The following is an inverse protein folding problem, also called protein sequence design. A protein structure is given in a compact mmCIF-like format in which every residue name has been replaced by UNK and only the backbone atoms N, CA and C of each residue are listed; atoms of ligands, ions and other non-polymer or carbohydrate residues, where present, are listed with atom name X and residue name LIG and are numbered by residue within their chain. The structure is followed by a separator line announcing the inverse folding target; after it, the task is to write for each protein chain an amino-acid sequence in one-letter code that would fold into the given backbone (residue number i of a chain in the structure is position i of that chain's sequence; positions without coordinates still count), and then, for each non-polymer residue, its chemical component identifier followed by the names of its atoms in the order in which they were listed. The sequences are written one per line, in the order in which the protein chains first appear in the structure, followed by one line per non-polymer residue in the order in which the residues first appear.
data_IF_191537844067
#
_entry.id   IF_191537844067
#
_cell.length_a   1.000
_cell.length_b   1.000
_cell.length_c   1.000
_cell.angle_alpha   90.00
_cell.angle_beta   90.00
_cell.angle_gamma   90.00
#
_symmetry.space_group_name_H-M   'P 1'
#
loop_
_entity.id
_entity.type
_entity.pdbx_description
1 polymer ?
#
# COMPACT_ATOMS: atom_id res chain seq x y z
N UNK A 1 -52.57 -18.24 -0.78
CA UNK A 1 -52.19 -19.09 -1.98
C UNK A 1 -52.60 -18.17 -2.85
N UNK A 2 -51.32 -17.13 -3.78
CA UNK A 2 -51.38 -16.20 -4.15
C UNK A 2 -50.55 -16.77 -5.60
N UNK A 3 -51.59 -17.04 -6.64
CA UNK A 3 -51.16 -17.90 -8.33
C UNK A 3 -50.87 -16.30 -9.03
N UNK A 4 -50.04 -15.82 -8.63
CA UNK A 4 -49.15 -15.08 -9.82
C UNK A 4 -49.25 -15.39 -11.58
N UNK A 5 -51.09 -14.76 -11.55
CA UNK A 5 -51.18 -14.82 -12.98
C UNK A 5 -50.99 -13.80 -14.21
N UNK A 6 -49.76 -13.54 -13.90
CA UNK A 6 -49.33 -12.44 -14.96
C UNK A 6 -48.05 -12.50 -16.06
N UNK A 7 -48.16 -12.86 -16.97
CA UNK A 7 -47.25 -13.20 -18.10
C UNK A 7 -46.69 -12.08 -18.55
N UNK A 8 -46.30 -11.42 -17.46
CA UNK A 8 -45.89 -10.01 -17.68
C UNK A 8 -44.22 -10.10 -17.72
N UNK A 9 -43.13 -9.73 -19.40
CA UNK A 9 -42.05 -9.57 -19.36
C UNK A 9 -41.22 -8.97 -17.95
N UNK A 10 -40.10 -9.98 -18.02
CA UNK A 10 -39.30 -9.39 -16.94
C UNK A 10 -37.70 -8.79 -17.32
N UNK A 11 -37.46 -7.64 -16.88
CA UNK A 11 -36.08 -7.12 -17.32
C UNK A 11 -35.29 -7.25 -15.47
N UNK A 12 -34.34 -8.16 -15.97
CA UNK A 12 -33.36 -7.87 -15.24
C UNK A 12 -32.16 -7.15 -15.24
N UNK A 13 -31.72 -6.17 -14.27
CA UNK A 13 -30.96 -4.98 -14.73
C UNK A 13 -29.44 -5.77 -13.33
N UNK A 14 -28.24 -5.28 -14.81
CA UNK A 14 -26.95 -6.13 -13.68
C UNK A 14 -26.08 -5.07 -13.98
N UNK A 15 -25.09 -4.50 -13.01
CA UNK A 15 -24.11 -3.62 -13.61
C UNK A 15 -22.73 -4.43 -13.84
N UNK A 16 -22.62 -5.71 -13.45
CA UNK A 16 -21.49 -6.62 -13.90
C UNK A 16 -21.52 -6.90 -15.47
N UNK A 17 -20.81 -5.90 -16.04
CA UNK A 17 -20.39 -6.07 -17.51
C UNK A 17 -19.95 -7.51 -18.07
N UNK A 18 -19.17 -7.61 -17.45
CA UNK A 18 -18.44 -8.91 -17.30
C UNK A 18 -19.13 -10.38 -17.09
N UNK A 19 -19.67 -10.58 -16.30
CA UNK A 19 -20.85 -11.10 -15.79
C UNK A 19 -21.99 -11.62 -17.38
N UNK A 20 -22.43 -10.62 -17.42
CA UNK A 20 -23.34 -10.46 -19.13
C UNK A 20 -22.38 -10.87 -20.15
N UNK A 21 -21.78 -10.43 -20.36
CA UNK A 21 -20.15 -10.90 -21.63
C UNK A 21 -20.02 -12.50 -21.46
N UNK A 22 -20.01 -12.96 -19.83
CA UNK A 22 -19.47 -14.51 -20.16
C UNK A 22 -20.86 -15.28 -20.53
N UNK A 23 -21.81 -14.95 -20.03
CA UNK A 23 -22.96 -15.32 -20.85
C UNK A 23 -23.73 -15.37 -22.39
N UNK A 24 -22.80 -14.42 -22.80
CA UNK A 24 -23.23 -13.88 -24.16
C UNK A 24 -22.23 -14.60 -24.66
N UNK A 25 -21.15 -15.09 -24.37
CA UNK A 25 -19.93 -15.53 -25.13
C UNK A 25 -19.97 -16.95 -25.29
N UNK A 26 -20.47 -17.53 -26.49
CA UNK A 26 -21.01 -18.92 -26.78
C UNK A 26 -19.57 -19.93 -26.53
N UNK A 27 -18.07 -19.54 -26.65
CA UNK A 27 -16.85 -20.18 -26.33
C UNK A 27 -17.00 -20.18 -24.83
N UNK A 28 -17.33 -19.92 -23.86
CA UNK A 28 -17.15 -19.95 -22.92
C UNK A 28 -17.81 -21.00 -22.33
N UNK A 29 -17.09 -21.72 -21.86
CA UNK A 29 -17.52 -23.78 -21.17
C UNK A 29 -17.74 -23.59 -19.89
N UNK A 30 -17.24 -22.65 -19.13
CA UNK A 30 -17.36 -22.71 -17.49
C UNK A 30 -18.84 -23.44 -17.26
N UNK A 31 -18.70 -24.09 -16.13
CA UNK A 31 -20.12 -25.29 -15.51
C UNK A 31 -20.88 -23.77 -14.93
N UNK A 32 -20.50 -23.08 -14.08
CA UNK A 32 -21.50 -22.25 -13.74
C UNK A 32 -22.42 -21.12 -15.03
N UNK A 33 -21.49 -20.87 -15.74
CA UNK A 33 -21.91 -19.86 -17.11
C UNK A 33 -23.00 -21.35 -17.93
N UNK A 34 -22.68 -22.24 -18.11
CA UNK A 34 -23.23 -23.42 -18.64
C UNK A 34 -24.86 -23.47 -17.84
N UNK A 35 -24.85 -22.93 -16.58
CA UNK A 35 -26.08 -23.99 -15.81
C UNK A 35 -26.75 -22.64 -15.92
N UNK A 36 -25.99 -21.58 -15.79
CA UNK A 36 -27.10 -20.07 -15.89
C UNK A 36 -27.74 -19.78 -16.91
N UNK A 37 -27.17 -20.17 -17.90
CA UNK A 37 -27.46 -19.67 -19.26
C UNK A 37 -28.62 -21.15 -19.69
N UNK A 38 -28.58 -22.57 -18.81
CA UNK A 38 -29.78 -23.11 -18.71
C UNK A 38 -30.82 -22.43 -18.40
N UNK A 39 -30.80 -22.25 -17.26
CA UNK A 39 -31.78 -21.25 -16.27
C UNK A 39 -32.63 -20.55 -17.17
N UNK A 40 -31.53 -19.49 -17.59
CA UNK A 40 -31.73 -18.36 -18.21
C UNK A 40 -33.02 -18.68 -19.28
N UNK A 41 -32.35 -19.32 -20.60
CA UNK A 41 -32.87 -20.07 -21.21
C UNK A 41 -34.70 -20.69 -20.97
N UNK A 42 -34.91 -21.26 -19.54
CA UNK A 42 -36.09 -21.94 -19.32
C UNK A 42 -37.02 -20.47 -18.76
N UNK A 43 -36.06 -19.60 -18.03
CA UNK A 43 -36.95 -18.22 -17.69
C UNK A 43 -37.56 -17.56 -18.66
N UNK A 44 -36.91 -17.37 -20.21
CA UNK A 44 -37.11 -16.84 -21.03
C UNK A 44 -38.42 -17.31 -21.33
N UNK A 45 -38.44 -18.45 -22.27
CA UNK A 45 -39.77 -19.45 -22.33
C UNK A 45 -40.78 -18.82 -21.49
N UNK A 46 -40.70 -19.61 -20.24
CA UNK A 46 -41.72 -19.55 -19.34
C UNK A 46 -42.44 -18.07 -19.29
N UNK A 47 -41.21 -16.93 -18.48
CA UNK A 47 -41.61 -15.96 -18.26
C UNK A 47 -41.60 -14.60 -19.00
N UNK A 48 -40.51 -15.14 -19.94
CA UNK A 48 -40.20 -13.71 -20.89
C UNK A 48 -39.16 -12.72 -20.31
N UNK A 49 -37.87 -13.62 -20.03
CA UNK A 49 -36.75 -12.84 -18.69
C UNK A 49 -35.45 -12.15 -20.13
N UNK A 50 -35.62 -11.06 -19.89
CA UNK A 50 -34.59 -9.92 -20.20
C UNK A 50 -33.19 -9.83 -19.37
N UNK A 51 -31.83 -10.00 -19.43
CA UNK A 51 -30.79 -9.52 -19.20
C UNK A 51 -30.41 -8.23 -19.53
N UNK A 52 -29.99 -7.16 -19.04
CA UNK A 52 -29.50 -5.37 -19.19
C UNK A 52 -28.16 -4.96 -18.70
N UNK A 53 -27.44 -4.66 -19.46
CA UNK A 53 -26.37 -3.79 -18.35
C UNK A 53 -26.74 -2.61 -18.12
N UNK A 54 -26.70 -2.46 -16.06
CA UNK A 54 -26.62 -0.44 -15.90
C UNK A 54 -25.03 -0.20 -15.76
N UNK A 55 -24.99 1.18 -15.36
CA UNK A 55 -23.81 1.18 -14.58
C UNK A 55 -23.96 0.99 -13.70
N UNK A 56 -22.90 0.77 -12.73
CA UNK A 56 -22.74 0.89 -11.02
C UNK A 56 -22.52 2.15 -10.46
N UNK A 57 -22.93 2.39 -9.53
CA UNK A 57 -22.34 3.67 -9.02
C UNK A 57 -22.96 4.72 -9.42
N UNK A 58 -24.17 5.06 -10.00
CA UNK A 58 -24.46 6.51 -10.89
C UNK A 58 -25.79 6.86 -10.07
N UNK A 59 -26.47 6.43 -9.37
CA UNK A 59 -27.42 6.87 -7.99
C UNK A 59 -29.02 6.06 -8.86
N UNK A 60 -28.81 5.02 -9.40
CA UNK A 60 -29.64 4.11 -9.88
C UNK A 60 -30.02 3.47 -8.68
N UNK A 61 -31.29 3.78 -7.67
CA UNK A 61 -31.89 3.55 -6.61
C UNK A 61 -31.93 2.12 -6.72
N UNK A 62 -32.44 1.33 -7.71
CA UNK A 62 -32.39 -0.05 -7.64
C UNK A 62 -31.61 -0.91 -7.50
N UNK A 63 -30.50 -0.64 -8.48
CA UNK A 63 -28.83 -1.11 -8.52
C UNK A 63 -28.05 -1.11 -7.21
N UNK A 64 -28.21 0.26 -6.66
CA UNK A 64 -27.82 0.73 -5.23
C UNK A 64 -28.27 0.13 -4.16
N UNK A 65 -29.59 -0.64 -4.20
CA UNK A 65 -30.41 -1.32 -3.27
C UNK A 65 -29.95 -3.21 -3.53
N UNK A 66 -29.69 -3.34 -4.55
CA UNK A 66 -29.32 -4.74 -4.57
C UNK A 66 -27.74 -5.36 -4.71
N UNK A 67 -26.83 -4.11 -4.59
CA UNK A 67 -25.30 -3.93 -4.10
C UNK A 67 -25.39 -3.88 -2.78
N UNK A 68 -26.44 -3.36 -2.14
CA UNK A 68 -26.28 -3.25 -0.68
C UNK A 68 -26.58 -4.78 -0.09
N UNK A 69 -27.78 -5.38 -0.70
CA UNK A 69 -28.13 -6.39 -0.04
C UNK A 69 -27.36 -7.22 -0.71
N UNK A 70 -26.70 -7.39 -1.59
CA UNK A 70 -25.10 -8.62 -1.66
C UNK A 70 -24.25 -8.01 -0.99
N UNK A 71 -24.21 -7.40 -0.85
CA UNK A 71 -22.73 -6.95 0.46
C UNK A 71 -23.06 -7.10 1.80
N UNK A 72 -24.42 -7.40 2.57
CA UNK A 72 -24.78 -7.79 3.26
C UNK A 72 -24.66 -9.59 3.52
N UNK A 73 -25.46 -10.25 1.95
CA UNK A 73 -25.16 -11.53 1.94
C UNK A 73 -23.71 -11.47 2.41
N UNK A 74 -23.05 -11.22 1.99
CA UNK A 74 -21.17 -11.66 2.13
C UNK A 74 -20.95 -11.92 3.80
N UNK A 75 -21.76 -11.05 4.44
CA UNK A 75 -21.52 -10.90 5.96
C UNK A 75 -22.20 -12.47 6.21
N UNK A 76 -23.02 -12.97 5.77
CA UNK A 76 -24.28 -14.36 5.91
C UNK A 76 -22.83 -15.73 6.01
N UNK A 77 -23.58 -16.45 7.43
CA UNK A 77 -22.53 -17.39 7.91
C UNK A 77 -23.05 -18.90 7.01
N UNK A 78 -24.31 -18.73 5.99
CA UNK A 78 -24.57 -19.75 5.49
C UNK A 78 -23.92 -19.69 3.89
N UNK A 79 -23.16 -20.20 3.72
CA UNK A 79 -22.85 -20.09 2.06
C UNK A 79 -23.40 -21.67 1.09
N UNK A 80 -24.51 -20.76 0.52
CA UNK A 80 -24.40 -21.56 -0.57
C UNK A 80 -24.36 -22.38 -1.76
N UNK A 81 -22.85 -21.96 -1.99
CA UNK A 81 -22.31 -22.33 -2.92
C UNK A 81 -20.81 -22.04 -2.25
N UNK A 82 -20.12 -23.50 -2.42
CA UNK A 82 -18.50 -22.99 -2.27
C UNK A 82 -17.59 -22.56 -3.49
N UNK A 83 -17.39 -21.25 -4.01
CA UNK A 83 -16.81 -20.94 -5.14
C UNK A 83 -15.39 -20.56 -4.37
N UNK A 84 -14.10 -20.89 -4.99
CA UNK A 84 -12.55 -20.84 -4.76
C UNK A 84 -12.57 -19.49 -4.60
N UNK A 85 -11.70 -19.22 -3.74
CA UNK A 85 -11.07 -17.72 -3.01
C UNK A 85 -10.98 -17.20 -4.29
N UNK A 86 -11.17 -15.58 -4.94
CA UNK A 86 -10.57 -15.08 -6.22
C UNK A 86 -8.98 -14.86 -5.74
N UNK A 87 -8.18 -14.69 -7.19
CA UNK A 87 -7.04 -14.84 -7.09
C UNK A 87 -6.87 -13.20 -5.93
N UNK A 88 -7.69 -12.18 -6.62
CA UNK A 88 -7.37 -10.81 -6.04
C UNK A 88 -7.76 -10.90 -4.52
N UNK A 89 -8.46 -11.41 -4.72
CA UNK A 89 -9.16 -11.82 -2.51
C UNK A 89 -8.02 -12.34 -2.05
N UNK A 90 -7.47 -13.01 -1.96
CA UNK A 90 -6.09 -14.59 -1.89
C UNK A 90 -4.85 -13.06 -1.75
N UNK A 91 -4.53 -12.75 -2.89
CA UNK A 91 -3.27 -11.69 -2.77
C UNK A 91 -3.32 -10.56 -2.42
N UNK A 92 -5.04 -10.51 -2.21
CA UNK A 92 -4.87 -8.82 -0.77
C UNK A 92 -4.78 -9.51 0.34
N UNK A 93 -5.30 -10.74 0.94
CA UNK A 93 -5.50 -11.14 2.09
C UNK A 93 -3.90 -11.53 2.55
N UNK A 94 -2.85 -11.97 1.55
CA UNK A 94 -1.31 -12.66 1.42
C UNK A 94 -0.85 -11.21 2.25
N UNK A 95 -1.03 -10.38 1.38
CA UNK A 95 -0.38 -8.89 1.37
C UNK A 95 -0.74 -8.33 2.76
N UNK A 96 -1.76 -8.43 3.01
CA UNK A 96 -1.87 -7.76 4.43
C UNK A 96 -1.07 -8.96 5.53
N UNK A 97 -0.88 -10.50 5.51
CA UNK A 97 -0.38 -10.55 6.11
C UNK A 97 1.27 -10.64 6.24
N UNK A 98 1.62 -10.23 5.02
CA UNK A 98 3.08 -10.39 4.83
C UNK A 98 3.17 -8.47 5.02
N UNK A 99 2.84 -7.43 4.68
CA UNK A 99 2.93 -6.28 5.34
C UNK A 99 2.81 -6.53 7.17
N UNK A 100 1.88 -6.73 7.44
CA UNK A 100 1.91 -6.82 9.20
C UNK A 100 2.91 -7.83 9.83
N UNK A 101 3.36 -8.60 9.06
CA UNK A 101 4.29 -9.63 9.57
C UNK A 101 5.97 -9.12 9.25
N UNK A 102 6.15 -8.03 8.29
CA UNK A 102 7.55 -7.28 8.02
C UNK A 102 7.22 -6.23 9.30
N UNK A 103 5.99 -5.36 9.55
CA UNK A 103 5.86 -4.75 10.72
C UNK A 103 6.12 -4.90 12.14
N UNK A 104 5.57 -5.95 12.39
CA UNK A 104 6.23 -6.13 13.73
C UNK A 104 7.24 -6.90 13.91
N UNK A 105 8.23 -7.21 12.72
CA UNK A 105 9.66 -7.61 12.71
C UNK A 105 10.19 -6.19 13.21
N UNK A 106 9.77 -5.43 12.23
CA UNK A 106 10.33 -3.88 11.78
C UNK A 106 9.88 -3.19 13.85
N UNK A 107 9.01 -3.69 13.82
CA UNK A 107 9.00 -2.83 15.33
C UNK A 107 9.50 -3.06 16.70
N UNK A 108 10.05 -5.15 16.59
CA UNK A 108 10.19 -5.60 17.89
C UNK A 108 11.64 -5.93 17.38
N UNK A 109 12.23 -5.78 16.24
CA UNK A 109 13.50 -6.06 16.42
C UNK A 109 14.60 -5.60 17.19
N UNK A 110 15.29 -5.23 17.93
CA UNK A 110 15.82 -5.04 19.38
C UNK A 110 16.95 -4.08 18.63
N UNK A 111 18.03 -4.03 17.74
CA UNK A 111 19.53 -4.00 17.77
C UNK A 111 19.68 -3.07 15.68
N UNK A 112 18.85 -3.35 15.13
CA UNK A 112 19.41 -3.41 13.89
C UNK A 112 18.63 -2.26 13.33
N UNK A 113 18.73 -1.05 12.32
CA UNK A 113 18.06 0.00 11.96
C UNK A 113 17.18 0.76 12.82
N UNK A 114 17.41 0.97 13.99
CA UNK A 114 16.53 1.67 15.37
C UNK A 114 16.30 2.87 14.76
N UNK A 115 17.77 3.41 14.28
CA UNK A 115 18.02 5.15 13.79
C UNK A 115 16.45 4.93 11.87
N UNK A 116 16.78 4.33 11.33
CA UNK A 116 16.01 3.94 10.23
C UNK A 116 14.66 4.25 10.83
N UNK A 117 14.20 3.12 12.08
CA UNK A 117 12.73 3.05 12.33
C UNK A 117 12.29 4.15 13.20
N UNK A 118 13.06 5.27 13.68
CA UNK A 118 12.75 6.39 14.10
C UNK A 118 12.38 6.93 13.41
N UNK A 119 13.07 7.27 11.75
CA UNK A 119 12.33 8.35 10.47
C UNK A 119 11.34 7.61 9.97
N UNK A 120 11.41 6.05 10.04
CA UNK A 120 10.46 5.69 8.60
C UNK A 120 9.77 4.52 9.44
N UNK A 121 9.10 4.79 10.56
CA UNK A 121 8.24 3.32 11.65
C UNK A 121 7.70 2.36 10.64
N UNK A 122 6.55 2.98 9.43
CA UNK A 122 5.83 2.20 8.67
C UNK A 122 6.06 1.76 7.84
N UNK A 123 6.04 0.44 7.76
CA UNK A 123 6.72 -0.45 6.22
C UNK A 123 5.60 -0.15 5.37
N UNK A 124 6.20 -0.16 4.17
CA UNK A 124 5.56 0.22 2.92
C UNK A 124 5.96 -0.54 1.54
N UNK A 125 4.68 -0.50 0.29
CA UNK A 125 5.55 -1.24 -0.71
C UNK A 125 5.70 -0.33 -1.52
N UNK A 126 5.14 1.09 -1.08
CA UNK A 126 5.80 2.33 -2.28
C UNK A 126 7.24 2.34 -2.38
N UNK A 127 7.93 2.52 -3.33
CA UNK A 127 9.07 2.87 -3.89
C UNK A 127 8.65 4.18 -3.36
N UNK A 128 9.89 4.11 -3.08
CA UNK A 128 10.35 5.89 -2.12
C UNK A 128 12.00 5.91 -3.26
N UNK A 129 11.87 7.36 -4.12
CA UNK A 129 13.42 7.94 -4.52
C UNK A 129 14.13 8.81 -4.04
N UNK A 130 14.50 8.22 -2.97
CA UNK A 130 15.23 9.35 -2.05
C UNK A 130 16.84 9.55 -2.57
N UNK A 131 17.39 9.13 -3.37
CA UNK A 131 18.81 9.39 -3.24
C UNK A 131 19.58 9.27 -2.91
N UNK A 132 20.50 10.21 -2.65
CA UNK A 132 21.68 10.76 -1.81
C UNK A 132 20.94 10.72 -0.42
N UNK A 133 19.64 11.07 0.05
CA UNK A 133 19.31 10.78 1.39
C UNK A 133 19.42 9.94 1.70
N UNK A 134 18.96 8.53 0.98
CA UNK A 134 19.33 7.35 1.72
C UNK A 134 19.78 7.41 2.24
N UNK A 135 21.42 7.69 2.97
CA UNK A 135 22.26 7.65 3.66
C UNK A 135 22.19 8.18 4.71
N UNK A 136 21.44 9.42 4.60
CA UNK A 136 21.06 10.33 5.85
C UNK A 136 19.62 9.71 6.55
N UNK A 137 18.64 9.45 6.28
CA UNK A 137 17.75 8.25 6.60
C UNK A 137 18.28 6.68 7.37
N UNK A 138 19.10 6.40 6.89
CA UNK A 138 19.84 4.86 7.04
C UNK A 138 20.63 4.52 7.98
N UNK A 139 21.50 5.74 8.37
CA UNK A 139 22.55 6.13 8.87
C UNK A 139 24.01 5.25 8.05
N UNK A 140 24.04 5.10 7.12
CA UNK A 140 24.75 4.01 6.18
C UNK A 140 25.35 5.20 5.39
N UNK A 141 26.21 6.31 5.83
CA UNK A 141 26.93 6.77 4.94
C UNK A 141 28.57 7.47 5.18
N UNK A 142 28.88 8.46 4.70
CA UNK A 142 30.12 8.65 4.72
C UNK A 142 29.35 9.79 5.96
N UNK A 143 29.62 8.99 7.20
CA UNK A 143 29.52 9.69 8.72
C UNK A 143 30.60 8.98 9.64
N UNK A 144 31.26 10.16 10.37
CA UNK A 144 32.68 9.70 11.20
C UNK A 144 32.01 8.24 12.09
N UNK A 145 30.81 8.37 12.57
CA UNK A 145 30.49 7.34 13.51
C UNK A 145 30.12 5.73 12.55
N UNK A 146 29.76 6.01 11.52
CA UNK A 146 29.64 5.11 10.61
C UNK A 146 31.02 4.16 9.88
N UNK A 147 32.14 5.06 9.67
CA UNK A 147 33.08 4.92 8.96
C UNK A 147 34.19 3.89 10.26
N UNK A 148 33.90 4.59 11.01
CA UNK A 148 34.69 4.00 12.29
C UNK A 148 33.92 2.92 12.86
N UNK A 149 33.02 2.68 12.84
CA UNK A 149 32.12 1.14 13.49
C UNK A 149 33.04 0.33 12.49
N UNK A 150 33.11 0.52 11.46
CA UNK A 150 33.49 -0.75 9.79
C UNK A 150 35.07 -0.45 9.82
N UNK A 151 35.60 0.03 10.63
CA UNK A 151 37.14 0.23 10.51
C UNK A 151 37.76 0.98 9.59
N UNK A 152 36.83 1.80 8.67
CA UNK A 152 37.47 2.92 7.96
C UNK A 152 38.21 4.09 8.83
N UNK A 153 37.64 4.66 9.43
CA UNK A 153 38.13 5.78 9.83
C UNK A 153 38.57 5.94 11.30
N UNK A 154 39.24 6.55 11.58
CA UNK A 154 40.19 6.45 12.92
C UNK A 154 39.01 7.48 14.04
N UNK A 155 38.30 8.02 14.20
CA UNK A 155 37.18 8.17 15.11
C UNK A 155 36.09 8.45 14.89
N UNK A 156 35.13 8.11 16.01
CA UNK A 156 33.86 8.97 15.36
C UNK A 156 32.99 10.08 15.26
N UNK A 157 34.18 10.83 16.04
CA UNK A 157 33.56 12.15 16.14
C UNK A 157 33.28 13.19 14.90
N UNK A 158 32.06 13.82 15.12
CA UNK A 158 32.42 15.30 13.89
C UNK A 158 33.26 16.59 14.40
N UNK A 159 33.59 17.07 13.55
CA UNK A 159 34.23 18.27 13.98
C UNK A 159 34.15 19.09 14.86
N UNK A 160 32.56 19.36 15.45
CA UNK A 160 31.66 20.22 16.79
C UNK A 160 32.30 19.19 17.82
N UNK A 161 32.81 18.08 18.25
CA UNK A 161 33.21 17.38 18.61
C UNK A 161 32.29 16.24 19.31
N UNK A 162 30.95 16.31 18.70
CA UNK A 162 30.32 15.26 19.07
C UNK A 162 29.67 14.17 18.45
N UNK A 163 29.31 13.21 18.66
CA UNK A 163 29.32 11.75 17.94
C UNK A 163 28.83 12.24 15.98
N UNK A 164 29.76 11.64 15.35
CA UNK A 164 29.27 12.49 14.19
C UNK A 164 28.39 11.09 13.46
N UNK A 165 27.01 10.71 13.94
CA UNK A 165 26.26 10.24 13.32
C UNK A 165 25.13 11.28 12.55
N UNK A 166 24.05 10.14 11.62
CA UNK A 166 23.03 10.90 11.07
C UNK A 166 22.30 11.88 11.84
N UNK A 167 21.48 11.37 12.89
CA UNK A 167 20.72 11.74 13.79
C UNK A 167 21.45 13.39 14.53
N UNK A 168 22.90 13.15 14.78
CA UNK A 168 23.60 14.58 15.00
C UNK A 168 23.33 15.93 13.88
N UNK A 169 23.53 14.94 12.84
CA UNK A 169 23.56 16.33 11.65
C UNK A 169 22.31 16.44 11.19
N UNK A 170 21.11 16.07 11.74
CA UNK A 170 19.76 16.24 11.72
C UNK A 170 19.36 17.09 12.06
N UNK A 171 19.73 16.78 13.75
CA UNK A 171 18.83 17.56 14.87
C UNK A 171 19.57 18.71 15.64
N UNK A 172 20.95 18.71 15.56
CA UNK A 172 21.64 19.04 16.75
C UNK A 172 22.87 19.64 16.73
N UNK A 173 23.55 19.01 15.03
CA UNK A 173 25.18 19.46 14.58
C UNK A 173 25.09 21.25 14.37
N UNK A 174 26.03 22.09 15.02
CA UNK A 174 25.98 23.37 14.66
C UNK A 174 26.68 23.69 13.22
N UNK A 175 27.27 22.62 12.52
CA UNK A 175 28.23 22.11 11.52
C UNK A 175 26.68 22.66 10.65
N UNK A 176 25.42 22.37 10.70
CA UNK A 176 24.14 21.92 9.83
C UNK A 176 23.39 23.08 10.12
N UNK A 177 23.62 23.96 10.90
CA UNK A 177 22.36 24.71 11.95
C UNK A 177 21.44 25.55 10.90
N UNK A 178 22.37 26.00 9.99
CA UNK A 178 21.47 27.03 8.69
C UNK A 178 20.56 26.24 7.83
N UNK A 179 20.74 24.72 7.78
CA UNK A 179 20.17 23.65 6.96
C UNK A 179 19.18 23.37 8.01
N UNK A 180 19.39 22.83 9.25
CA UNK A 180 18.38 22.19 10.15
C UNK A 180 17.40 23.18 11.27
N UNK A 181 17.60 24.84 11.14
CA UNK A 181 16.29 25.71 11.15
C UNK A 181 15.25 25.83 10.26
N UNK A 182 15.89 25.33 9.19
CA UNK A 182 14.61 25.32 7.83
C UNK A 182 14.06 23.78 7.63
N UNK A 183 14.25 22.79 8.69
CA UNK A 183 13.51 21.81 8.19
C UNK A 183 12.23 21.96 9.74
N UNK A 184 10.94 21.28 9.09
CA UNK A 184 9.45 21.49 9.75
C UNK A 184 9.53 20.19 10.39
N UNK A 185 10.14 19.86 11.31
CA UNK A 185 9.69 18.21 12.16
C UNK A 185 9.13 18.74 13.50
N UNK A 186 9.09 17.67 14.60
CA UNK A 186 9.29 17.79 16.05
C UNK A 186 10.68 16.57 16.03
N UNK A 187 11.48 17.33 17.02
CA UNK A 187 12.53 16.72 17.08
C UNK A 187 12.29 15.48 18.23
N UNK A 188 11.36 15.08 18.98
CA UNK A 188 11.20 13.80 19.73
C UNK A 188 10.60 13.15 19.23
N UNK A 189 9.91 13.37 17.90
CA UNK A 189 9.42 12.30 16.84
C UNK A 189 10.00 12.24 15.12
N UNK A 190 11.37 11.90 15.05
CA UNK A 190 12.14 12.06 14.06
C UNK A 190 11.16 11.19 12.65
N UNK A 191 9.82 10.83 13.17
CA UNK A 191 9.49 10.37 11.80
C UNK A 191 8.40 11.32 10.85
N UNK A 192 8.39 12.47 11.31
CA UNK A 192 7.99 13.62 11.03
C UNK A 192 9.08 14.25 10.19
N UNK A 193 10.12 14.13 10.29
CA UNK A 193 11.03 14.40 9.38
C UNK A 193 10.89 14.24 7.93
N UNK A 194 10.78 13.39 7.68
CA UNK A 194 10.52 12.61 6.20
C UNK A 194 9.10 13.54 5.49
N UNK A 195 9.04 14.91 5.24
CA UNK A 195 7.86 15.43 4.62
C UNK A 195 8.35 16.06 3.20
N UNK A 196 7.65 16.42 1.98
CA UNK A 196 7.67 17.18 1.27
C UNK A 196 8.45 18.02 1.29
N UNK A 197 8.14 19.21 1.87
CA UNK A 197 9.00 20.68 2.18
C UNK A 197 10.17 20.67 3.06
N UNK A 198 10.36 19.03 3.43
CA UNK A 198 11.62 18.98 4.05
C UNK A 198 12.64 18.42 2.73
N UNK A 199 12.02 17.87 2.11
CA UNK A 199 13.16 16.74 1.26
C UNK A 199 14.37 17.62 -0.05
N UNK A 200 13.77 18.99 -0.07
CA UNK A 200 14.61 19.79 -0.46
C UNK A 200 15.99 20.31 0.72
N UNK A 201 15.94 20.43 1.84
CA UNK A 201 16.37 20.76 2.74
C UNK A 201 17.73 18.78 2.94
N UNK A 202 17.02 18.07 2.91
CA UNK A 202 17.29 17.21 3.41
C UNK A 202 18.87 16.53 2.54
N UNK A 203 18.38 17.20 1.50
CA UNK A 203 19.13 16.09 0.01
C UNK A 203 20.01 17.49 0.21
N UNK A 204 20.15 18.95 0.43
CA UNK A 204 20.82 20.00 0.53
C UNK A 204 21.95 19.48 1.74
N UNK A 205 21.42 18.73 3.24
CA UNK A 205 21.83 18.29 4.11
C UNK A 205 23.03 17.88 4.06
N UNK A 206 22.47 16.26 3.38
CA UNK A 206 23.37 14.79 2.85
C UNK A 206 24.50 14.94 2.18
N UNK A 207 24.65 16.41 1.11
CA UNK A 207 25.59 16.80 0.09
C UNK A 207 26.63 17.73 1.18
N UNK A 208 26.36 17.98 1.98
CA UNK A 208 27.52 19.14 2.71
C UNK A 208 27.68 18.18 4.01
N UNK A 209 27.16 16.87 4.47
CA UNK A 209 27.68 16.37 4.62
C UNK A 209 28.73 15.41 4.88
N UNK A 210 28.27 14.79 3.47
CA UNK A 210 29.32 14.05 2.27
C UNK A 210 30.83 14.60 2.52
N UNK A 211 30.78 16.17 2.38
CA UNK A 211 31.92 16.64 2.20
C UNK A 211 32.48 17.04 3.18
N UNK A 212 32.23 16.77 5.17
CA UNK A 212 32.89 16.58 5.75
C UNK A 212 33.52 16.09 6.23
N UNK A 213 33.73 14.67 5.32
CA UNK A 213 35.05 13.40 5.23
C UNK A 213 35.42 13.57 3.97
N UNK A 214 36.82 13.47 3.94
CA UNK A 214 38.13 13.52 2.81
C UNK A 214 37.89 12.65 2.23
N UNK A 215 37.58 12.76 0.53
CA UNK A 215 37.62 11.75 -0.26
C UNK A 215 38.86 10.33 0.11
N UNK A 216 38.46 8.98 0.55
CA UNK A 216 38.90 7.90 0.77
C UNK A 216 39.75 7.87 -0.36
N UNK A 217 40.95 7.90 -0.99
CA UNK A 217 41.20 7.31 -1.96
C UNK A 217 41.59 5.80 -1.69
N UNK A 218 41.07 4.89 -2.32
CA UNK A 218 41.22 3.42 -2.56
C UNK A 218 42.35 2.70 -2.63
N UNK A 219 43.01 2.30 -1.84
CA UNK A 219 44.68 2.38 -1.57
C UNK A 219 44.54 0.55 -3.56
#
# INVERSE_FOLDING_TARGET
MLTLTTTKRVNVYSDSRSALQSLADPMNTHPLVGEVRRLLKRARSERGVFLHWVKAHVGYLGNELADAEAKAATDSPSVSVELPVSSSRFKCKLRCIIIQAWQDHWDFSPDKGRFTHSIIPKVSLKTHFWGEMVELFTGHGRFPAHMYRFGIGDDDRCACGAAGDAKHYIVSCPLTMNLRTRLRFNPLDLSSVVRECNLPILGELSRRVRSFLPYLQRS
#
